data_IF_282126404046
#
_entry.id   IF_282126404046
#
_cell.length_a   1.000
_cell.length_b   1.000
_cell.length_c   1.000
_cell.angle_alpha   90.00
_cell.angle_beta   90.00
_cell.angle_gamma   90.00
#
_symmetry.space_group_name_H-M   'P 1'
#
loop_
_entity.id
_entity.type
_entity.pdbx_description
1 polymer ?
#
# COMPACT_ATOMS: atom_id res chain seq x y z
N UNK A 1 -28.29 -7.86 -16.63
CA UNK A 1 -27.34 -8.03 -17.06
C UNK A 1 -26.15 -7.21 -18.05
N UNK A 2 -26.30 -6.12 -18.64
CA UNK A 2 -24.91 -5.64 -18.99
C UNK A 2 -24.41 -4.43 -18.13
N UNK A 3 -25.20 -4.07 -16.81
CA UNK A 3 -24.22 -2.98 -16.00
C UNK A 3 -23.33 -4.17 -15.17
N UNK A 4 -23.62 -5.26 -15.34
CA UNK A 4 -22.67 -6.40 -14.27
C UNK A 4 -21.38 -6.50 -15.26
N UNK A 5 -21.62 -6.60 -16.39
CA UNK A 5 -20.83 -6.90 -17.18
C UNK A 5 -19.52 -5.40 -17.64
N UNK A 6 -19.81 -4.57 -17.46
CA UNK A 6 -19.53 -2.77 -17.56
C UNK A 6 -18.55 -2.97 -16.03
N UNK A 7 -19.06 -2.95 -14.94
CA UNK A 7 -18.43 -3.28 -13.89
C UNK A 7 -17.17 -3.90 -13.57
N UNK A 8 -17.24 -4.99 -13.94
CA UNK A 8 -16.18 -6.58 -14.47
C UNK A 8 -15.34 -5.99 -14.85
N UNK A 9 -15.89 -4.85 -16.18
CA UNK A 9 -14.47 -4.45 -16.87
C UNK A 9 -14.05 -3.67 -16.02
N UNK A 10 -14.42 -2.55 -15.98
CA UNK A 10 -13.78 -0.86 -14.84
C UNK A 10 -12.87 -1.62 -13.95
N UNK A 11 -13.00 -2.82 -13.11
CA UNK A 11 -12.44 -3.27 -11.84
C UNK A 11 -11.82 -3.67 -12.36
N UNK A 12 -11.07 -4.36 -13.61
CA UNK A 12 -10.50 -5.10 -14.16
C UNK A 12 -9.16 -4.04 -15.22
N UNK A 13 -9.90 -3.16 -15.29
CA UNK A 13 -9.19 -2.12 -16.27
C UNK A 13 -8.27 -1.65 -14.99
N UNK A 14 -8.75 -1.43 -14.10
CA UNK A 14 -8.09 -0.52 -12.88
C UNK A 14 -7.25 -1.69 -11.73
N UNK A 15 -7.45 -2.55 -11.62
CA UNK A 15 -6.83 -3.82 -10.50
C UNK A 15 -5.59 -4.30 -11.49
N UNK A 16 -5.48 -4.53 -13.22
CA UNK A 16 -4.78 -5.22 -13.51
C UNK A 16 -3.25 -4.00 -13.65
N UNK A 17 -3.56 -2.90 -13.80
CA UNK A 17 -2.15 -2.21 -14.27
C UNK A 17 -1.41 -1.78 -12.49
N UNK A 18 -2.31 -1.69 -11.49
CA UNK A 18 -2.06 -1.92 -9.92
C UNK A 18 -1.15 -3.27 -9.82
N UNK A 19 -1.72 -4.41 -10.39
CA UNK A 19 -1.33 -5.55 -9.89
C UNK A 19 0.10 -5.53 -11.03
N UNK A 20 0.24 -5.62 -11.99
CA UNK A 20 1.58 -5.05 -12.76
C UNK A 20 2.39 -4.75 -11.95
N UNK A 21 2.22 -3.05 -11.53
CA UNK A 21 3.04 -2.64 -11.37
C UNK A 21 3.60 -2.77 -9.40
N UNK A 22 2.65 -3.63 -8.73
CA UNK A 22 3.35 -4.58 -7.85
C UNK A 22 3.79 -5.67 -8.10
N UNK A 23 3.82 -6.43 -9.15
CA UNK A 23 4.43 -6.94 -8.98
C UNK A 23 5.89 -6.60 -10.06
N UNK A 24 6.10 -5.81 -11.06
CA UNK A 24 7.47 -5.48 -11.20
C UNK A 24 7.96 -4.90 -9.88
N UNK A 25 7.48 -4.05 -9.12
CA UNK A 25 7.91 -3.68 -8.16
C UNK A 25 8.88 -5.07 -6.90
N UNK A 26 7.94 -6.06 -7.06
CA UNK A 26 8.57 -7.00 -6.30
C UNK A 26 9.73 -8.11 -7.60
N UNK A 27 9.63 -7.79 -8.71
CA UNK A 27 10.44 -8.63 -9.21
C UNK A 27 11.97 -7.71 -9.12
N UNK A 28 11.48 -6.64 -9.36
CA UNK A 28 13.27 -5.67 -8.69
C UNK A 28 13.37 -5.86 -7.67
N UNK A 29 13.01 -5.65 -6.34
CA UNK A 29 13.13 -6.18 -4.87
C UNK A 29 13.54 -7.66 -5.64
N UNK A 30 13.66 -8.73 -5.73
CA UNK A 30 14.14 -9.92 -5.38
C UNK A 30 15.40 -9.75 -6.45
N UNK A 31 15.43 -9.44 -7.56
CA UNK A 31 16.73 -9.67 -8.53
C UNK A 31 17.41 -8.12 -8.34
N UNK A 32 17.05 -7.11 -8.03
CA UNK A 32 18.52 -6.16 -7.70
C UNK A 32 17.81 -5.18 -6.44
N UNK A 33 18.38 -5.93 -4.96
CA UNK A 33 17.39 -5.09 -4.06
C UNK A 33 18.10 -3.68 -3.84
N UNK A 34 19.29 -3.42 -4.27
CA UNK A 34 20.00 -2.88 -3.71
C UNK A 34 19.45 -1.38 -5.01
N UNK A 35 19.18 -1.29 -6.14
CA UNK A 35 18.19 -0.92 -6.80
C UNK A 35 17.38 -0.02 -6.25
N UNK A 36 16.69 -1.16 -5.88
CA UNK A 36 14.83 -0.94 -5.47
C UNK A 36 14.78 -0.07 -4.09
N UNK A 37 15.62 -0.18 -3.61
CA UNK A 37 15.93 0.28 -1.92
C UNK A 37 16.37 1.81 -2.60
N UNK A 38 17.31 2.14 -3.25
CA UNK A 38 17.70 3.57 -4.09
C UNK A 38 16.68 4.03 -4.37
N UNK A 39 15.77 3.26 -5.41
CA UNK A 39 14.45 3.58 -6.26
C UNK A 39 13.36 4.27 -4.91
N UNK A 40 13.54 3.49 -3.86
CA UNK A 40 12.26 4.31 -2.78
C UNK A 40 12.53 4.90 -2.00
N UNK A 41 14.01 5.39 -1.78
CA UNK A 41 14.95 6.46 -0.78
C UNK A 41 14.36 7.92 -1.73
N UNK A 42 15.03 7.85 -3.45
CA UNK A 42 14.74 9.07 -3.88
C UNK A 42 13.52 9.22 -4.24
N UNK A 43 12.61 8.72 -4.17
CA UNK A 43 11.08 8.91 -4.59
C UNK A 43 10.73 9.21 -3.58
N UNK A 44 11.33 9.25 -2.27
CA UNK A 44 10.77 8.96 -0.59
C UNK A 44 9.03 8.52 -0.96
N UNK A 45 9.05 7.12 -1.18
CA UNK A 45 8.27 6.52 -1.17
C UNK A 45 8.07 4.94 0.25
N UNK A 46 9.09 5.46 1.44
CA UNK A 46 9.15 4.61 2.30
C UNK A 46 7.88 5.13 3.07
N UNK A 47 7.46 6.45 3.57
CA UNK A 47 6.80 6.70 4.50
C UNK A 47 4.84 5.76 4.03
N UNK A 48 4.81 6.56 2.34
CA UNK A 48 3.83 5.35 1.61
C UNK A 48 3.93 4.52 2.47
N UNK A 49 4.75 3.50 1.29
CA UNK A 49 4.41 2.11 2.18
C UNK A 49 4.31 1.93 3.16
N UNK A 50 4.82 2.44 4.18
CA UNK A 50 4.37 1.72 5.80
C UNK A 50 3.16 2.16 5.84
N UNK A 51 2.33 3.06 5.27
CA UNK A 51 1.02 3.46 5.51
C UNK A 51 0.13 2.89 4.80
N UNK A 52 0.54 1.76 3.16
CA UNK A 52 0.25 1.51 2.45
C UNK A 52 -0.51 -0.26 3.34
N UNK A 53 1.18 -0.71 4.02
CA UNK A 53 1.25 -1.85 4.50
C UNK A 53 0.11 -2.04 5.60
N UNK A 54 -0.06 -1.06 6.27
CA UNK A 54 -0.36 -0.79 7.65
C UNK A 54 -1.82 -0.87 7.53
N UNK A 55 -2.42 -0.27 6.15
CA UNK A 55 -3.77 -0.03 5.91
C UNK A 55 -4.42 -1.52 5.51
N UNK A 56 -3.61 -1.90 4.38
CA UNK A 56 -3.65 -3.53 4.03
C UNK A 56 -3.80 -4.56 4.87
N UNK A 57 -3.09 -4.63 6.02
CA UNK A 57 -2.80 -5.38 7.27
C UNK A 57 -4.11 -5.42 7.92
N UNK A 58 -4.42 -4.14 8.41
CA UNK A 58 -5.39 -3.21 9.06
C UNK A 58 -6.90 -4.18 8.42
N UNK A 59 -7.27 -3.88 7.32
CA UNK A 59 -8.34 -3.93 6.34
C UNK A 59 -8.26 -5.66 6.24
N UNK A 60 -7.45 -6.33 5.96
CA UNK A 60 -7.37 -7.94 6.24
C UNK A 60 -7.85 -8.32 7.45
N UNK A 61 -7.20 -8.29 8.26
CA UNK A 61 -7.21 -8.21 9.78
C UNK A 61 -8.58 -8.35 10.23
N UNK A 62 -9.37 -6.91 9.63
CA UNK A 62 -10.93 -7.05 10.20
C UNK A 62 -11.59 -7.72 9.39
N UNK A 63 -11.35 -7.89 8.03
CA UNK A 63 -12.19 -8.71 6.99
C UNK A 63 -12.34 -9.72 7.95
N UNK A 64 -10.87 -11.01 7.74
CA UNK A 64 -10.82 -12.12 8.30
C UNK A 64 -11.00 -12.31 9.68
N UNK A 65 -11.40 -11.12 10.22
CA UNK A 65 -12.13 -11.57 11.70
C UNK A 65 -10.77 -11.87 12.52
N UNK A 66 -9.91 -11.62 12.19
CA UNK A 66 -8.45 -12.10 12.87
C UNK A 66 -7.74 -11.38 13.83
N UNK A 67 -7.85 -10.25 13.65
CA UNK A 67 -7.25 -9.08 14.71
C UNK A 67 -8.34 -8.62 15.69
N UNK A 68 -7.91 -8.35 16.82
CA UNK A 68 -8.78 -7.47 17.90
C UNK A 68 -8.78 -6.15 17.35
N UNK A 69 -9.79 -5.39 17.59
CA UNK A 69 -10.07 -4.18 17.38
C UNK A 69 -9.24 -3.26 17.43
N UNK A 70 -8.90 -3.04 18.49
CA UNK A 70 -7.66 -2.33 19.26
C UNK A 70 -6.30 -2.56 18.19
N UNK A 71 -5.87 -3.50 17.59
CA UNK A 71 -5.06 -4.09 16.53
C UNK A 71 -5.71 -3.72 15.55
N UNK A 72 -6.56 -3.17 15.15
CA UNK A 72 -6.82 -2.66 13.62
C UNK A 72 -6.56 -1.26 13.38
N UNK A 73 -7.73 -0.45 15.07
CA UNK A 73 -7.02 0.96 14.69
C UNK A 73 -5.73 1.27 15.54
N UNK A 74 -4.89 0.54 16.05
CA UNK A 74 -3.46 0.82 16.07
C UNK A 74 -2.79 0.84 14.06
N UNK A 75 -3.10 -0.24 13.61
CA UNK A 75 -2.51 0.00 12.49
C UNK A 75 -3.18 0.68 11.34
N UNK A 76 -4.50 1.55 11.62
CA UNK A 76 -5.11 2.52 11.01
C UNK A 76 -4.71 3.78 11.68
N UNK A 77 -3.80 4.47 12.64
CA UNK A 77 -3.80 5.20 13.50
C UNK A 77 -2.12 5.43 12.51
N UNK A 78 -1.13 3.72 12.86
CA UNK A 78 0.03 3.97 11.83
C UNK A 78 -0.27 4.53 10.80
N UNK A 79 -0.74 4.09 10.05
CA UNK A 79 -1.23 4.34 8.87
C UNK A 79 -1.44 5.61 8.39
N UNK A 80 -2.62 6.58 9.23
CA UNK A 80 -2.60 7.85 8.83
C UNK A 80 -2.21 8.71 9.44
N UNK A 81 -0.57 8.32 10.56
CA UNK A 81 0.14 8.68 10.77
C UNK A 81 1.82 8.90 9.80
N UNK A 82 1.70 7.69 9.06
CA UNK A 82 2.42 7.75 7.75
C UNK A 82 1.81 8.47 6.12
N UNK A 83 0.73 8.42 6.44
CA UNK A 83 0.16 8.94 5.27
C UNK A 83 -0.06 10.70 5.03
N UNK A 84 -0.05 11.39 6.43
CA UNK A 84 -0.51 12.76 6.88
C UNK A 84 0.04 13.37 7.81
N UNK A 85 0.72 12.79 8.84
CA UNK A 85 0.88 13.42 9.90
C UNK A 85 2.67 13.64 9.67
N UNK A 86 3.06 12.43 8.75
CA UNK A 86 4.72 11.95 9.12
C UNK A 86 5.30 13.28 8.21
N UNK A 87 4.67 13.95 7.44
CA UNK A 87 5.56 14.73 6.46
C UNK A 87 5.78 16.36 7.31
N UNK A 88 5.23 16.49 8.67
CA UNK A 88 5.19 17.67 9.44
C UNK A 88 6.62 17.60 9.93
N UNK A 89 6.91 16.10 10.56
CA UNK A 89 7.61 15.56 11.75
C UNK A 89 9.40 15.07 10.73
N UNK A 90 9.05 14.42 9.79
CA UNK A 90 9.80 13.97 8.97
C UNK A 90 10.20 14.36 7.74
N UNK A 91 10.24 15.88 7.25
CA UNK A 91 10.62 16.19 6.13
C UNK A 91 11.42 16.01 5.17
N UNK A 92 12.77 14.78 5.68
CA UNK A 92 13.44 14.70 4.15
C UNK A 92 13.19 13.19 4.17
N UNK A 93 12.41 12.67 4.45
CA UNK A 93 11.73 11.23 4.26
C UNK A 93 10.15 11.42 3.11
N UNK A 94 10.06 12.52 3.40
CA UNK A 94 8.46 12.68 2.48
C UNK A 94 9.07 13.57 1.39
#
# INVERSE_FOLDING_TARGET
MKALKTWNLLVKIIFLPVIIGAAFLFYKLISNPHEFWLYIESNKLFPRIIAWISLLLGLYGIASRRFAVSTAIFLFSIAFFFAYIGRFIFKNMY
#
